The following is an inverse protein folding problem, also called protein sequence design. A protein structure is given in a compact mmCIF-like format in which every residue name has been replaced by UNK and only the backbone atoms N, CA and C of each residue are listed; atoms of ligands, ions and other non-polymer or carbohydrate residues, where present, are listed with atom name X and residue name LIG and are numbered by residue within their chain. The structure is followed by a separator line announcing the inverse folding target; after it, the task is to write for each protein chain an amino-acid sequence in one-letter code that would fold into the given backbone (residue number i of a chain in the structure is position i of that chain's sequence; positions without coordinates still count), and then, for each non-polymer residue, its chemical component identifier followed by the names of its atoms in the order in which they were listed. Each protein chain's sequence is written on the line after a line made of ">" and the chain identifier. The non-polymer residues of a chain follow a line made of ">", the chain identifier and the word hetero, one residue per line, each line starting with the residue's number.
data_IF_190866060431
#
_entry.id   IF_190866060431
#
_cell.length_a   1.000
_cell.length_b   1.000
_cell.length_c   1.000
_cell.angle_alpha   90.00
_cell.angle_beta   90.00
_cell.angle_gamma   90.00
#
_symmetry.space_group_name_H-M   'P 1'
#
loop_
_entity.id
_entity.type
_entity.pdbx_description
1 polymer ?
#
# COMPACT_ATOMS: atom_id res chain seq x y z
N UNK A 1 13.91 16.53 -10.17
CA UNK A 1 14.08 16.00 -9.43
C UNK A 1 13.00 14.96 -9.42
N UNK A 2 13.84 13.91 -9.37
CA UNK A 2 13.21 11.97 -9.20
C UNK A 2 12.96 12.18 -7.54
N UNK A 3 11.29 12.14 -7.86
CA UNK A 3 10.90 11.86 -6.21
C UNK A 3 11.25 10.52 -6.11
N UNK A 4 11.87 9.70 -5.31
CA UNK A 4 11.60 8.37 -5.19
C UNK A 4 11.34 7.82 -3.69
N UNK A 5 10.13 7.30 -3.17
CA UNK A 5 10.27 6.62 -2.52
C UNK A 5 10.55 5.51 -1.85
N UNK A 6 10.64 5.70 -0.82
CA UNK A 6 11.82 4.63 -0.14
C UNK A 6 11.51 3.76 0.65
N UNK A 7 11.19 2.48 0.57
CA UNK A 7 10.75 1.31 1.02
C UNK A 7 11.85 0.28 2.13
N UNK A 8 11.43 0.73 3.59
CA UNK A 8 12.43 -0.20 4.44
C UNK A 8 11.67 -1.15 5.09
N UNK A 9 11.72 -2.73 5.03
CA UNK A 9 11.29 -3.35 5.82
C UNK A 9 12.02 -3.76 7.29
N UNK A 10 11.49 -3.21 8.09
CA UNK A 10 12.18 -3.16 9.39
C UNK A 10 10.91 -3.88 10.73
N UNK A 11 11.52 -4.89 11.25
CA UNK A 11 10.72 -5.51 12.15
C UNK A 11 8.75 -5.88 11.95
N UNK A 12 8.89 -6.39 10.95
CA UNK A 12 7.36 -6.65 11.04
C UNK A 12 6.39 -5.48 9.80
N UNK A 13 7.11 -4.55 9.83
CA UNK A 13 6.45 -3.31 9.32
C UNK A 13 7.24 -2.80 8.32
N UNK A 14 6.51 -2.10 6.96
CA UNK A 14 7.15 -1.19 6.06
C UNK A 14 7.46 -0.06 6.41
N UNK A 15 8.35 1.01 6.22
CA UNK A 15 8.52 2.03 6.32
C UNK A 15 8.97 2.73 5.32
N UNK A 16 7.57 3.62 4.89
CA UNK A 16 7.48 4.69 3.72
C UNK A 16 8.48 5.63 3.96
N UNK A 17 9.49 6.25 3.06
CA UNK A 17 9.56 7.85 3.13
C UNK A 17 8.92 8.21 1.83
N UNK A 18 7.87 9.19 2.08
CA UNK A 18 7.29 9.96 1.17
C UNK A 18 7.45 11.15 1.28
N UNK A 19 8.03 12.34 0.13
CA UNK A 19 8.38 13.67 0.59
C UNK A 19 9.30 14.40 1.56
N UNK A 20 9.76 13.63 2.77
CA UNK A 20 10.49 13.66 3.52
C UNK A 20 9.69 13.40 5.24
N UNK A 21 8.32 12.51 4.87
CA UNK A 21 7.45 12.01 6.00
C UNK A 21 7.89 10.73 6.01
N UNK A 22 7.70 9.87 7.09
CA UNK A 22 8.43 8.78 7.31
C UNK A 22 6.94 8.60 7.80
N UNK A 23 6.30 7.37 6.91
CA UNK A 23 4.75 6.39 7.11
C UNK A 23 5.53 5.20 7.66
N UNK A 24 4.78 4.34 8.93
CA UNK A 24 4.64 3.23 9.00
C UNK A 24 3.85 2.13 8.90
N UNK A 25 3.90 1.36 8.25
CA UNK A 25 2.91 0.11 7.42
C UNK A 25 3.04 -0.90 8.37
N UNK A 26 2.11 -1.78 8.32
CA UNK A 26 2.15 -2.65 8.78
C UNK A 26 2.43 -4.21 7.44
N UNK A 27 2.51 -5.14 8.24
CA UNK A 27 2.80 -6.26 6.77
C UNK A 27 1.53 -6.75 6.66
N UNK A 28 1.25 -6.53 5.24
CA UNK A 28 -0.54 -7.76 5.55
C UNK A 28 -0.06 -8.56 5.97
N UNK A 29 -1.08 -9.04 6.64
CA UNK A 29 -1.66 -10.35 6.82
C UNK A 29 -1.67 -11.22 5.70
N UNK A 30 -2.01 -13.01 5.64
CA UNK A 30 -2.18 -13.95 4.74
C UNK A 30 -3.76 -13.51 4.49
N UNK A 31 -4.71 -13.45 5.14
CA UNK A 31 -6.19 -12.90 5.20
C UNK A 31 -6.37 -11.95 4.80
N UNK A 32 -5.61 -10.48 5.01
CA UNK A 32 -6.08 -9.49 4.09
C UNK A 32 -5.69 -9.24 2.92
N UNK A 33 -4.79 -10.18 2.55
CA UNK A 33 -4.28 -10.48 1.19
C UNK A 33 -5.44 -11.52 0.36
N UNK A 34 -5.20 -12.14 1.06
CA UNK A 34 -6.93 -12.69 0.70
C UNK A 34 -7.79 -12.02 0.19
N UNK A 35 -8.37 -11.33 0.89
CA UNK A 35 -9.76 -10.50 1.07
C UNK A 35 -9.28 -9.48 -0.09
N UNK A 36 -8.34 -8.57 0.16
CA UNK A 36 -8.15 -7.89 -1.51
C UNK A 36 -7.63 -8.23 -2.75
N UNK A 37 -7.53 -9.70 -2.70
CA UNK A 37 -7.46 -9.95 -4.03
C UNK A 37 -9.03 -11.17 -4.39
N UNK A 38 -9.76 -11.04 -3.50
CA UNK A 38 -11.22 -11.49 -3.45
C UNK A 38 -12.35 -10.12 -3.96
N UNK A 39 -11.93 -8.56 -3.15
CA UNK A 39 -12.31 -7.73 -3.77
C UNK A 39 -12.14 -7.46 -5.37
N UNK A 40 -10.64 -7.37 -5.66
CA UNK A 40 -10.44 -7.16 -6.99
C UNK A 40 -11.04 -7.85 -7.63
N UNK A 41 -11.19 -9.35 -7.52
CA UNK A 41 -11.87 -9.79 -8.58
C UNK A 41 -13.23 -9.82 -9.21
N UNK A 42 -13.81 -9.27 -7.74
CA UNK A 42 -15.31 -8.35 -7.76
C UNK A 42 -15.47 -7.65 -8.38
N UNK A 43 -15.72 -7.75 -10.18
CA UNK A 43 -16.00 -6.24 -11.00
C UNK A 43 -16.91 -5.39 -10.72
N UNK A 44 -17.34 -5.66 -9.26
CA UNK A 44 -18.78 -4.46 -9.09
C UNK A 44 -17.83 -3.55 -8.44
N UNK A 45 -16.93 -3.52 -7.51
CA UNK A 45 -16.34 -3.14 -6.91
C UNK A 45 -14.96 -2.08 -7.29
N UNK A 46 -14.66 -0.79 -7.84
CA UNK A 46 -14.05 -0.08 -7.88
C UNK A 46 -12.73 -0.43 -7.48
N UNK A 47 -11.35 -0.21 -8.84
CA UNK A 47 -10.27 -1.11 -7.95
C UNK A 47 -9.17 -0.35 -7.29
N UNK A 48 -9.50 0.83 -7.36
CA UNK A 48 -8.94 2.25 -6.99
C UNK A 48 -9.64 2.62 -5.69
N UNK A 49 -10.67 2.38 -5.23
CA UNK A 49 -11.50 2.11 -3.98
C UNK A 49 -10.83 0.82 -2.95
N UNK A 50 -10.98 0.10 -3.93
CA UNK A 50 -10.54 -1.07 -3.06
C UNK A 50 -8.78 -1.48 -2.72
N UNK A 51 -8.20 -0.58 -3.51
CA UNK A 51 -6.60 -0.26 -3.13
C UNK A 51 -6.79 0.60 -2.58
N UNK A 52 -7.48 1.92 -2.14
CA UNK A 52 -6.97 2.60 -0.59
C UNK A 52 -7.65 1.71 0.48
N UNK A 53 -8.85 1.47 0.15
CA UNK A 53 -8.90 0.20 1.71
C UNK A 53 -7.86 -0.58 2.00
N UNK A 54 -7.50 -1.30 1.27
CA UNK A 54 -5.98 -1.67 1.65
C UNK A 54 -5.15 -1.39 2.06
N UNK A 55 -4.29 0.04 1.63
CA UNK A 55 -3.72 0.73 2.26
C UNK A 55 -4.17 1.06 3.86
N UNK A 56 -5.34 1.65 3.97
CA UNK A 56 -5.86 2.04 5.04
C UNK A 56 -5.61 0.80 5.88
N UNK A 57 -6.49 -0.06 5.89
CA UNK A 57 -6.12 -1.44 7.06
C UNK A 57 -4.54 -1.71 7.33
N UNK A 58 -3.70 -1.55 6.05
CA UNK A 58 -1.87 -1.35 6.77
C UNK A 58 -1.95 -0.65 7.25
N UNK A 59 -2.58 0.62 7.93
CA UNK A 59 -2.14 2.00 8.63
C UNK A 59 -2.09 2.92 8.35
N UNK A 60 -2.65 3.24 6.59
CA UNK A 60 -2.51 4.44 6.05
C UNK A 60 -3.68 5.55 6.68
N UNK A 61 -3.54 6.68 6.33
CA UNK A 61 -4.78 7.40 6.96
C UNK A 61 -5.66 8.03 5.67
N UNK A 62 -6.49 7.88 5.69
CA UNK A 62 -7.14 8.84 3.92
C UNK A 62 -6.43 10.00 3.49
N UNK A 63 -6.07 10.67 4.53
CA UNK A 63 -5.05 12.00 3.74
C UNK A 63 -3.81 11.42 3.36
N UNK A 64 -2.98 10.93 4.00
CA UNK A 64 -1.88 10.04 3.58
C UNK A 64 -2.12 9.10 2.29
N UNK A 65 -3.08 8.60 2.21
CA UNK A 65 -3.45 7.87 0.76
C UNK A 65 -3.78 8.54 -0.30
N UNK A 66 -4.19 10.03 -0.02
CA UNK A 66 -4.49 11.27 -0.95
C UNK A 66 -3.20 11.66 -1.42
N UNK A 67 -2.51 11.88 -0.21
CA UNK A 67 -1.11 12.67 -0.58
C UNK A 67 -0.19 12.10 -1.81
N UNK A 68 -0.65 10.64 -1.85
CA UNK A 68 0.06 9.78 -2.72
C UNK A 68 -0.31 10.14 -4.06
N UNK A 69 0.73 10.60 -5.21
CA UNK A 69 0.91 10.70 -6.40
C UNK A 69 0.19 9.32 -6.67
N UNK A 70 -0.47 9.27 -7.94
CA UNK A 70 -1.23 8.00 -8.57
C UNK A 70 0.22 6.92 -8.93
N UNK A 71 0.96 7.21 -9.20
CA UNK A 71 2.19 6.42 -9.65
C UNK A 71 2.79 5.67 -8.28
N UNK A 72 2.79 6.50 -7.43
CA UNK A 72 3.70 5.88 -5.93
C UNK A 72 2.71 5.21 -5.05
N UNK A 73 1.01 5.31 -5.73
CA UNK A 73 0.62 4.76 -4.83
C UNK A 73 0.11 3.36 -5.57
N UNK A 74 0.11 3.01 -7.17
CA UNK A 74 0.06 1.99 -7.65
C UNK A 74 1.38 0.98 -7.06
N UNK A 75 2.56 1.39 -7.69
CA UNK A 75 3.97 0.71 -6.81
C UNK A 75 3.52 0.34 -5.46
N UNK A 76 3.56 1.60 -4.58
CA UNK A 76 2.88 0.52 -2.96
C UNK A 76 2.50 -0.54 -3.25
N UNK A 77 0.95 -0.35 -3.83
CA UNK A 77 -0.23 -1.69 -3.90
C UNK A 77 0.88 -2.59 -4.20
N UNK A 78 1.25 -2.63 -5.62
CA UNK A 78 1.97 -3.56 -6.36
C UNK A 78 3.27 -4.66 -5.33
N UNK A 79 3.58 -3.58 -4.43
CA UNK A 79 4.69 -4.39 -3.42
C UNK A 79 4.22 -4.58 -2.45
N UNK A 80 3.33 -4.30 -1.82
CA UNK A 80 2.63 -4.62 -0.82
C UNK A 80 1.62 -5.71 -1.05
N UNK A 81 1.56 -5.92 -2.07
CA UNK A 81 0.94 -7.08 -2.74
C UNK A 81 1.77 -8.42 -3.53
N UNK A 82 2.84 -8.52 -3.35
CA UNK A 82 4.04 -9.20 -3.92
C UNK A 82 5.11 -9.49 -2.90
N UNK A 83 4.56 -9.69 -1.32
CA UNK A 83 5.82 -10.08 -0.83
C UNK A 83 7.21 -10.95 -1.19
N UNK A 84 6.79 -11.72 -2.31
CA UNK A 84 7.75 -12.64 -2.88
C UNK A 84 9.03 -12.00 -3.84
N UNK A 85 8.96 -10.63 -4.24
CA UNK A 85 9.85 -9.90 -4.82
C UNK A 85 10.84 -9.89 -3.39
N UNK A 86 11.43 -10.36 -3.42
CA UNK A 86 12.73 -10.06 -2.09
C UNK A 86 14.09 -10.75 -2.86
#
# INVERSE_FOLDING_TARGET
>A
MEGSFDIEFKRKKYRLNMYGEVLELTVPTVAQFESYQAKLKNKEIDSYQTMKEHLMELGMTEAQVIALDQDDFIKLISFLSNPKKK
#
